data_IF_046228729092
#
_entry.id   IF_046228729092
#
_cell.length_a   1.000
_cell.length_b   1.000
_cell.length_c   1.000
_cell.angle_alpha   90.00
_cell.angle_beta   90.00
_cell.angle_gamma   90.00
#
_symmetry.space_group_name_H-M   'P 1'
#
loop_
_entity.id
_entity.type
_entity.pdbx_description
1 polymer ?
#
# COMPACT_ATOMS: atom_id res chain seq x y z
N UNK A 1 -0.77 18.39 -5.89
CA UNK A 1 -1.16 17.61 -7.24
C UNK A 1 0.04 16.97 -7.86
N UNK A 2 0.99 18.14 -8.62
CA UNK A 2 1.51 17.95 -9.04
C UNK A 2 3.20 17.19 -8.34
N UNK A 3 3.11 17.84 -7.33
CA UNK A 3 4.38 16.92 -6.43
C UNK A 3 4.08 15.86 -6.24
N UNK A 4 2.89 15.37 -6.84
CA UNK A 4 2.87 13.79 -5.77
C UNK A 4 2.66 12.91 -7.37
N UNK A 5 2.44 13.62 -9.21
CA UNK A 5 2.47 13.25 -10.38
C UNK A 5 4.05 13.71 -10.63
N UNK A 6 4.73 14.37 -10.08
CA UNK A 6 6.56 14.05 -10.13
C UNK A 6 6.88 13.03 -9.65
N UNK A 7 6.53 12.73 -7.97
CA UNK A 7 7.40 11.85 -7.31
C UNK A 7 6.94 10.94 -6.92
N UNK A 8 5.18 10.37 -7.31
CA UNK A 8 4.96 9.48 -6.86
C UNK A 8 3.95 8.51 -7.97
N UNK A 9 3.92 7.28 -7.53
CA UNK A 9 2.87 6.35 -8.54
C UNK A 9 2.19 5.95 -7.67
N UNK A 10 0.83 5.05 -8.61
CA UNK A 10 0.20 4.11 -8.19
C UNK A 10 -0.59 3.66 -9.43
N UNK A 11 -1.54 2.17 -8.77
CA UNK A 11 -1.56 1.46 -9.83
C UNK A 11 -3.51 1.00 -8.85
N UNK A 12 -4.42 1.31 -10.31
CA UNK A 12 -5.79 0.36 -9.76
C UNK A 12 -5.81 -0.96 -10.57
N UNK A 13 -6.73 -2.01 -9.87
CA UNK A 13 -7.44 -2.72 -10.33
C UNK A 13 -8.64 -2.72 -10.84
N UNK A 14 -9.11 -2.96 -12.21
CA UNK A 14 -10.40 -2.44 -12.70
C UNK A 14 -10.98 -4.11 -13.11
N UNK A 15 -12.31 -4.01 -12.59
CA UNK A 15 -13.42 -5.13 -13.08
C UNK A 15 -14.74 -4.86 -13.24
N UNK A 16 -15.08 -4.84 -14.44
CA UNK A 16 -16.21 -4.35 -15.05
C UNK A 16 -16.34 -2.92 -15.09
N UNK A 17 -15.63 -2.20 -15.34
CA UNK A 17 -15.29 -0.94 -15.44
C UNK A 17 -15.90 -0.38 -13.74
N UNK A 18 -15.75 -1.22 -12.80
CA UNK A 18 -15.46 -0.46 -11.49
C UNK A 18 -13.98 -1.20 -10.94
N UNK A 19 -13.27 0.54 -10.35
CA UNK A 19 -12.11 0.36 -9.36
C UNK A 19 -12.23 -0.52 -8.45
N UNK A 20 -11.58 -1.49 -7.99
CA UNK A 20 -11.76 -3.03 -6.95
C UNK A 20 -10.73 -2.50 -6.27
N UNK A 21 -9.69 -2.23 -6.41
CA UNK A 21 -8.65 -2.27 -5.50
C UNK A 21 -7.55 -0.87 -6.20
N UNK A 22 -6.45 0.03 -5.01
CA UNK A 22 -5.85 0.86 -5.52
C UNK A 22 -4.59 0.58 -4.37
N UNK A 23 -3.44 0.69 -4.78
CA UNK A 23 -1.94 0.94 -4.27
C UNK A 23 -1.08 2.27 -4.75
N UNK A 24 -0.62 2.99 -3.84
CA UNK A 24 -0.15 4.50 -4.29
C UNK A 24 1.06 4.33 -3.00
N UNK A 25 1.84 5.61 -3.78
CA UNK A 25 2.16 6.29 -2.98
C UNK A 25 1.56 7.07 -1.80
N UNK A 26 1.43 6.38 -0.79
CA UNK A 26 0.80 7.95 0.46
C UNK A 26 1.75 8.90 0.83
N UNK A 27 2.77 8.98 1.06
CA UNK A 27 4.42 9.38 1.40
C UNK A 27 5.63 9.37 1.17
N UNK A 28 6.36 10.27 0.61
CA UNK A 28 7.77 10.15 -0.47
C UNK A 28 8.64 10.54 0.81
N UNK A 29 9.73 9.88 1.13
CA UNK A 29 10.81 10.51 1.68
C UNK A 29 12.01 9.60 1.12
N UNK A 30 13.02 10.56 0.32
CA UNK A 30 14.18 10.38 -0.33
C UNK A 30 13.62 8.97 -1.93
N UNK A 31 14.41 7.95 -1.27
CA UNK A 31 13.95 6.70 -2.24
C UNK A 31 12.75 5.76 -1.23
N UNK A 32 12.36 6.37 -0.38
CA UNK A 32 10.97 5.16 0.29
C UNK A 32 10.24 5.89 0.10
N UNK A 33 9.20 4.73 -0.19
CA UNK A 33 7.82 5.20 -0.12
C UNK A 33 6.84 4.26 0.57
N UNK A 34 6.20 5.23 1.24
CA UNK A 34 4.77 4.52 2.46
C UNK A 34 3.41 4.40 1.23
N UNK A 35 3.66 2.96 1.48
CA UNK A 35 2.24 2.37 0.68
C UNK A 35 0.95 2.47 0.76
N UNK A 36 0.08 3.06 0.64
CA UNK A 36 -1.16 3.54 0.87
C UNK A 36 -1.90 2.13 0.16
N UNK A 37 -2.91 1.27 0.60
CA UNK A 37 -3.29 -0.03 -0.39
C UNK A 37 -4.70 -0.06 0.14
N UNK A 38 -5.77 -0.21 -0.65
CA UNK A 38 -7.22 -0.59 -0.23
C UNK A 38 -7.75 -1.12 -1.19
N UNK A 39 -8.29 -2.16 -0.83
CA UNK A 39 -9.71 -2.89 -1.52
C UNK A 39 -11.12 -2.66 -1.53
N UNK A 40 -12.13 -2.33 -2.12
CA UNK A 40 -13.51 -2.20 -2.08
C UNK A 40 -13.96 -3.60 -1.42
N UNK A 41 -15.13 -2.85 -0.18
CA UNK A 41 -15.57 -4.41 0.79
C UNK A 41 -15.81 -5.18 -0.06
N UNK A 42 -16.49 -5.05 -1.18
CA UNK A 42 -17.79 -6.22 -2.13
C UNK A 42 -16.43 -7.22 -3.01
N UNK A 43 -15.67 -6.42 -3.27
CA UNK A 43 -13.88 -6.98 -4.20
C UNK A 43 -12.85 -7.61 -3.28
N UNK A 44 -13.08 -7.70 -1.52
CA UNK A 44 -12.05 -8.26 -0.86
C UNK A 44 -11.94 -9.70 -1.41
N UNK A 45 -10.95 -10.58 -0.48
CA UNK A 45 -10.69 -11.84 -0.52
C UNK A 45 -10.53 -12.39 -1.84
N UNK A 46 -10.76 -11.52 -3.17
CA UNK A 46 -10.28 -11.80 -4.47
C UNK A 46 -8.91 -11.98 -5.20
N UNK A 47 -7.93 -11.33 -4.39
CA UNK A 47 -6.76 -11.23 -5.02
C UNK A 47 -6.07 -9.44 -5.51
N UNK A 48 -7.19 -9.13 -5.77
CA UNK A 48 -7.11 -7.36 -6.30
C UNK A 48 -6.11 -6.80 -5.50
N UNK A 49 -6.16 -6.11 -4.01
CA UNK A 49 -4.95 -6.11 -3.24
C UNK A 49 -3.58 -6.66 -3.84
N UNK A 50 -3.65 -7.85 -3.51
CA UNK A 50 -2.43 -8.37 -3.99
C UNK A 50 -2.07 -8.25 -5.43
N UNK A 51 -2.67 -7.91 -6.47
CA UNK A 51 -2.34 -7.51 -7.54
C UNK A 51 -1.98 -6.13 -7.72
N UNK A 52 -2.22 -5.34 -7.13
CA UNK A 52 -2.03 -3.77 -6.89
C UNK A 52 -0.69 -3.73 -6.36
N UNK A 53 -0.37 -3.89 -5.52
CA UNK A 53 0.60 -4.61 -4.51
C UNK A 53 2.19 -4.72 -5.12
N UNK A 54 1.64 -5.77 -5.66
CA UNK A 54 2.72 -6.50 -6.83
C UNK A 54 3.15 -5.46 -7.41
N UNK A 55 1.95 -5.03 -8.81
CA UNK A 55 2.18 -4.18 -9.89
C UNK A 55 2.97 -2.95 -8.93
N UNK A 56 3.13 -2.21 -7.78
CA UNK A 56 3.77 -0.97 -7.22
C UNK A 56 5.15 -1.54 -6.68
N UNK A 57 5.47 -2.77 -5.87
CA UNK A 57 6.28 -3.25 -5.57
C UNK A 57 7.58 -3.59 -6.74
N UNK A 58 6.95 -3.85 -8.10
CA UNK A 58 7.73 -4.39 -9.13
C UNK A 58 7.93 -2.79 -9.95
N UNK A 59 7.25 -1.95 -9.51
CA UNK A 59 7.28 -0.46 -10.22
C UNK A 59 9.23 -0.14 -9.15
N UNK A 60 8.56 -0.44 -7.78
CA UNK A 60 9.80 0.63 -7.05
C UNK A 60 10.75 -0.20 -7.35
N UNK A 61 10.96 -1.73 -7.29
CA UNK A 61 12.48 -2.01 -8.03
C UNK A 61 12.94 -2.01 -8.82
N UNK A 62 12.05 -1.42 -10.22
CA UNK A 62 12.58 -0.32 -11.55
C UNK A 62 12.70 0.42 -11.84
N UNK A 63 12.47 1.52 -10.63
CA UNK A 63 13.20 3.03 -10.56
C UNK A 63 13.81 3.04 -9.10
N UNK A 64 14.40 1.92 -8.90
CA UNK A 64 14.92 2.11 -7.54
C UNK A 64 14.91 2.56 -6.18
N UNK A 65 13.37 2.37 -5.61
CA UNK A 65 12.23 2.65 -4.84
C UNK A 65 12.87 1.50 -3.93
N UNK A 66 12.56 1.93 -2.73
CA UNK A 66 12.37 1.08 -1.46
C UNK A 66 10.68 1.56 -0.84
N UNK A 67 10.18 -0.14 -1.00
CA UNK A 67 8.55 -0.01 -0.77
C UNK A 67 8.60 0.50 0.62
N UNK A 68 8.42 1.10 1.65
CA UNK A 68 7.79 0.87 3.23
C UNK A 68 6.34 0.71 3.42
N UNK A 69 6.14 -0.46 4.45
CA UNK A 69 4.74 -0.57 4.54
C UNK A 69 4.76 -0.89 6.03
N UNK A 70 3.89 -0.22 6.93
CA UNK A 70 3.33 -0.23 8.14
C UNK A 70 2.00 -0.68 8.63
N UNK A 71 1.44 -1.57 9.51
CA UNK A 71 0.26 -1.87 9.75
C UNK A 71 0.00 -2.54 11.23
N UNK A 72 -1.21 -2.31 12.22
CA UNK A 72 -1.19 -2.69 13.36
C UNK A 72 -1.49 -4.10 13.25
N UNK A 73 -1.34 -4.50 14.50
CA UNK A 73 -0.38 -5.76 14.53
C UNK A 73 -1.32 -6.84 14.30
N UNK A 74 -2.67 -6.14 14.77
CA UNK A 74 -3.78 -7.52 15.16
C UNK A 74 -4.71 -7.68 13.15
N UNK A 75 -3.83 -6.33 12.39
CA UNK A 75 -4.10 -6.39 10.56
C UNK A 75 -3.14 -8.10 10.27
N UNK A 76 -3.33 -8.78 10.31
CA UNK A 76 -3.11 -10.22 9.96
C UNK A 76 -3.48 -9.97 8.42
N UNK A 77 -4.37 -9.72 7.62
CA UNK A 77 -4.57 -9.41 6.06
C UNK A 77 -3.21 -8.72 5.56
N UNK A 78 -3.27 -6.86 6.17
CA UNK A 78 -2.10 -6.23 5.66
C UNK A 78 -0.69 -7.16 5.71
N UNK A 79 -0.30 -7.89 7.33
CA UNK A 79 0.67 -8.36 6.81
C UNK A 79 1.03 -9.14 6.11
N UNK A 80 0.04 -10.55 5.82
CA UNK A 80 0.29 -11.35 4.77
C UNK A 80 0.39 -11.14 3.53
N UNK A 81 -0.38 -9.98 3.21
CA UNK A 81 -0.14 -8.82 1.87
C UNK A 81 1.64 -8.82 1.27
N UNK A 82 1.86 -7.95 3.09
CA UNK A 82 3.27 -7.30 2.85
C UNK A 82 4.64 -8.34 2.34
N UNK A 83 4.55 -9.23 3.75
CA UNK A 83 4.79 -10.50 3.46
C UNK A 83 4.86 -11.41 1.73
N UNK A 84 3.69 -11.73 1.31
CA UNK A 84 3.81 -12.43 0.00
C UNK A 84 4.20 -11.00 -0.93
N UNK A 85 4.44 -10.08 -0.95
CA UNK A 85 5.63 -9.25 -1.64
C UNK A 85 6.89 -9.64 -1.63
N UNK A 86 7.59 -10.35 -0.31
CA UNK A 86 8.84 -10.64 -0.48
C UNK A 86 9.45 -9.51 0.72
N UNK A 87 8.43 -8.83 1.71
CA UNK A 87 8.89 -7.60 2.82
C UNK A 87 8.91 -8.80 3.88
N UNK A 88 9.68 -8.11 5.08
CA UNK A 88 10.10 -8.96 5.77
C UNK A 88 9.61 -7.78 7.38
N UNK A 89 9.65 -8.05 8.57
CA UNK A 89 9.17 -7.69 9.77
C UNK A 89 10.21 -6.17 9.70
N UNK A 90 10.70 -5.01 9.99
CA UNK A 90 11.76 -4.70 10.54
C UNK A 90 12.00 -4.16 11.86
N UNK A 91 11.07 -3.16 12.31
CA UNK A 91 11.07 -3.16 14.07
C UNK A 91 9.32 -2.67 14.10
N UNK A 92 9.09 -2.68 14.94
CA UNK A 92 7.42 -2.09 15.88
C UNK A 92 8.32 -0.82 16.33
N UNK A 93 7.07 0.10 16.46
CA UNK A 93 6.84 1.36 17.29
C UNK A 93 5.39 1.80 17.35
N UNK A 94 4.90 2.91 18.16
CA UNK A 94 4.25 2.69 19.06
C UNK A 94 3.32 4.06 18.23
N UNK A 95 2.30 3.81 17.92
CA UNK A 95 1.10 4.58 17.63
C UNK A 95 0.35 4.93 18.56
N UNK A 96 0.06 6.36 18.82
CA UNK A 96 -1.31 6.59 19.39
C UNK A 96 -2.38 7.18 18.71
N UNK A 97 -3.34 7.17 19.28
CA UNK A 97 -4.57 7.62 18.49
C UNK A 97 -5.77 8.01 19.99
N UNK A 98 -6.23 9.43 19.35
CA UNK A 98 -7.69 9.84 20.03
C UNK A 98 -8.38 10.61 19.35
N UNK A 99 -9.76 9.47 20.38
CA UNK A 99 -10.87 10.31 19.49
C UNK A 99 -11.17 11.59 19.41
N UNK A 100 -11.20 12.35 18.45
CA UNK A 100 -11.33 13.44 18.17
C UNK A 100 -13.18 13.71 18.92
N UNK A 101 -13.74 13.40 19.81
CA UNK A 101 -15.00 13.83 20.37
C UNK A 101 -15.44 14.91 20.17
N UNK A 102 -15.88 15.16 19.33
CA UNK A 102 -16.73 16.38 18.71
C UNK A 102 -18.26 16.18 19.53
#
# INVERSE_FOLDING_TARGET
MDDFLQHSFGYIAVHNDDITSVCFSAFTADQTHAVEIETVEVYRRRNYGAMVAKAFVEECGRVGIHPYWDCSPDNAGSIRLAQGMGMSLDFNYRVYWYDLST
#
